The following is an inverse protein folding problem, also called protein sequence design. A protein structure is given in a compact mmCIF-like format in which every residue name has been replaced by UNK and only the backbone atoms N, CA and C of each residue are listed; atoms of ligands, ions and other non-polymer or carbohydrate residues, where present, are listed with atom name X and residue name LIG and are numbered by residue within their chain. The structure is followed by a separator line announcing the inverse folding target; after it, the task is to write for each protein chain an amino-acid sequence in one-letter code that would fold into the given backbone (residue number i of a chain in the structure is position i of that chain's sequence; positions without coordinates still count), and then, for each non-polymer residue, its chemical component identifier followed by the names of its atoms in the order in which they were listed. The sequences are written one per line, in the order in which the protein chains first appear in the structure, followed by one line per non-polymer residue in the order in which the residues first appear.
data_IF_601800168413
#
_entry.id   IF_601800168413
#
_cell.length_a   1.000
_cell.length_b   1.000
_cell.length_c   1.000
_cell.angle_alpha   90.00
_cell.angle_beta   90.00
_cell.angle_gamma   90.00
#
_symmetry.space_group_name_H-M   'P 1'
#
loop_
_entity.id
_entity.type
_entity.pdbx_description
1 polymer ?
#
# COMPACT_ATOMS: atom_id res chain seq x y z
N UNK A 1 -17.36 -15.84 14.89
CA UNK A 1 -16.34 -16.18 15.00
C UNK A 1 -16.18 -17.10 16.60
N UNK A 2 -16.45 -16.64 17.53
CA UNK A 2 -16.33 -16.79 19.23
C UNK A 2 -17.48 -18.16 19.20
N UNK A 3 -18.50 -17.77 18.47
CA UNK A 3 -19.15 -19.16 19.13
C UNK A 3 -18.83 -20.09 18.33
N UNK A 4 -18.89 -19.88 16.33
CA UNK A 4 -18.24 -21.03 16.02
C UNK A 4 -16.41 -21.84 17.03
N UNK A 5 -15.51 -21.44 17.43
CA UNK A 5 -14.38 -21.66 18.04
C UNK A 5 -14.31 -21.35 19.02
N UNK A 6 -15.06 -22.40 20.04
CA UNK A 6 -15.06 -21.85 21.71
C UNK A 6 -13.90 -21.15 22.26
N UNK A 7 -13.02 -20.13 23.08
CA UNK A 7 -12.00 -19.92 23.24
C UNK A 7 -10.92 -19.61 22.24
N UNK A 8 -11.27 -19.39 21.06
CA UNK A 8 -10.65 -18.78 19.89
C UNK A 8 -10.53 -17.19 20.70
N UNK A 9 -9.45 -16.81 19.95
CA UNK A 9 -8.59 -15.03 20.35
C UNK A 9 -8.77 -14.38 18.59
N UNK A 10 -10.20 -13.47 18.98
CA UNK A 10 -10.28 -13.15 17.59
C UNK A 10 -9.39 -11.76 17.49
N UNK A 11 -8.83 -11.24 16.62
CA UNK A 11 -8.35 -9.95 16.11
C UNK A 11 -8.64 -9.07 14.62
N UNK A 12 -8.20 -7.87 14.43
CA UNK A 12 -8.72 -7.03 13.73
C UNK A 12 -7.36 -6.37 12.77
N UNK A 13 -7.44 -6.20 11.77
CA UNK A 13 -5.81 -6.09 11.47
C UNK A 13 -6.24 -5.48 9.91
N UNK A 14 -5.17 -5.20 8.84
CA UNK A 14 -5.46 -5.07 7.65
C UNK A 14 -5.63 -3.15 7.86
N UNK A 15 -5.80 -2.60 6.99
CA UNK A 15 -5.98 -1.50 6.40
C UNK A 15 -6.90 -0.35 7.75
N UNK A 16 -8.37 -1.13 7.66
CA UNK A 16 -9.08 -0.40 8.61
C UNK A 16 -8.37 -0.39 9.75
N UNK A 17 -8.10 -1.42 10.82
CA UNK A 17 -7.48 -1.74 11.89
C UNK A 17 -6.07 -0.74 12.19
N UNK A 18 -5.58 -0.46 11.10
CA UNK A 18 -4.23 0.57 11.47
C UNK A 18 -4.48 2.37 10.52
N UNK A 19 -6.02 2.19 10.46
CA UNK A 19 -6.16 4.00 10.31
C UNK A 19 -5.75 4.29 8.65
N UNK A 20 -5.35 3.36 8.16
CA UNK A 20 -4.51 3.33 6.66
C UNK A 20 -5.11 2.83 5.46
N UNK A 21 -6.40 2.85 5.83
CA UNK A 21 -7.64 2.65 4.72
C UNK A 21 -7.39 3.75 3.69
N UNK A 22 -7.37 3.50 2.20
CA UNK A 22 -7.79 4.96 1.26
C UNK A 22 -9.94 4.62 1.19
N UNK A 23 -10.06 6.56 1.09
CA UNK A 23 -11.39 6.62 1.11
C UNK A 23 -11.65 5.76 -0.80
N UNK A 24 -13.02 5.10 -0.93
CA UNK A 24 -14.00 4.87 0.08
C UNK A 24 -13.54 3.25 0.82
N UNK A 25 -13.92 3.03 1.90
CA UNK A 25 -13.48 1.68 2.75
C UNK A 25 -14.09 1.08 1.97
N UNK A 26 -13.63 -0.23 1.81
CA UNK A 26 -13.43 -1.59 0.52
C UNK A 26 -13.68 -3.06 1.80
N UNK A 27 -12.91 -2.84 2.73
CA UNK A 27 -13.10 -4.21 3.51
C UNK A 27 -12.37 -3.84 4.81
N UNK A 28 -12.50 -4.73 5.83
CA UNK A 28 -12.27 -5.07 6.62
C UNK A 28 -11.42 -6.81 7.20
N UNK A 29 -10.75 -6.56 7.69
CA UNK A 29 -9.79 -8.02 7.90
C UNK A 29 -9.84 -8.75 9.10
N UNK A 30 -10.51 -9.46 9.43
CA UNK A 30 -10.47 -10.30 10.73
C UNK A 30 -9.88 -11.31 11.00
N UNK A 31 -9.56 -12.03 12.20
CA UNK A 31 -9.11 -13.28 12.14
C UNK A 31 -9.62 -13.78 13.54
N UNK A 32 -9.71 -14.88 13.51
CA UNK A 32 -9.60 -16.06 14.96
C UNK A 32 -8.57 -16.86 14.87
N UNK A 33 -7.49 -16.72 15.84
CA UNK A 33 -6.86 -17.82 16.49
C UNK A 33 -7.76 -19.08 17.04
N UNK A 34 -7.42 -20.24 16.64
CA UNK A 34 -8.30 -21.57 17.16
C UNK A 34 -7.37 -21.83 18.44
N UNK A 35 -7.95 -22.88 19.13
CA UNK A 35 -7.13 -23.10 20.82
C UNK A 35 -6.15 -23.89 20.09
N UNK A 36 -5.09 -24.68 20.99
CA UNK A 36 -4.36 -25.54 20.42
C UNK A 36 -5.23 -27.18 20.13
N UNK A 37 -6.43 -27.46 21.00
CA UNK A 37 -7.21 -28.46 21.02
C UNK A 37 -8.08 -28.61 19.34
N UNK A 38 -8.28 -27.27 19.11
CA UNK A 38 -9.50 -27.17 17.50
C UNK A 38 -8.24 -26.87 16.64
N UNK A 39 -7.02 -26.64 16.49
CA UNK A 39 -6.17 -26.73 15.38
C UNK A 39 -5.55 -27.90 15.33
N UNK A 40 -5.48 -29.09 16.16
CA UNK A 40 -4.84 -30.12 16.12
C UNK A 40 -5.18 -30.81 15.15
N UNK A 41 -6.12 -31.41 14.78
CA UNK A 41 -6.69 -31.88 13.23
C UNK A 41 -5.80 -31.10 11.75
N UNK A 42 -5.57 -30.15 11.94
CA UNK A 42 -5.27 -28.81 11.11
C UNK A 42 -4.07 -28.41 10.90
N UNK A 43 -3.67 -28.03 9.29
CA UNK A 43 -2.38 -27.66 9.10
C UNK A 43 -1.51 -28.43 8.26
N UNK A 44 0.07 -27.83 7.85
CA UNK A 44 0.54 -28.45 7.39
C UNK A 44 0.94 -29.82 7.17
N UNK A 45 0.53 -30.93 6.33
CA UNK A 45 0.51 -32.65 6.27
C UNK A 45 -0.57 -33.05 6.92
N UNK A 46 -1.65 -32.27 7.21
CA UNK A 46 -2.93 -32.52 8.20
C UNK A 46 -4.15 -32.01 7.10
N UNK A 47 -5.05 -31.95 8.05
CA UNK A 47 -6.50 -31.29 7.20
C UNK A 47 -6.10 -29.80 6.20
N UNK A 48 -6.89 -29.81 5.17
CA UNK A 48 -6.71 -28.25 4.71
C UNK A 48 -7.87 -26.65 5.90
N UNK A 49 -7.53 -26.02 5.16
CA UNK A 49 -8.19 -24.84 6.04
C UNK A 49 -9.75 -25.01 5.35
N UNK A 50 -10.53 -25.29 4.00
CA UNK A 50 -11.81 -25.53 4.21
C UNK A 50 -12.68 -25.71 5.05
N UNK A 51 -12.78 -26.78 5.56
CA UNK A 51 -13.71 -27.31 6.80
C UNK A 51 -13.71 -25.92 7.30
N UNK A 52 -12.64 -25.11 8.18
CA UNK A 52 -12.93 -24.37 8.93
C UNK A 52 -13.50 -22.92 8.24
N UNK A 53 -13.05 -22.83 7.17
CA UNK A 53 -13.64 -21.70 6.43
C UNK A 53 -15.12 -21.86 6.17
N UNK A 54 -15.43 -23.23 5.92
CA UNK A 54 -17.55 -23.47 5.84
C UNK A 54 -17.81 -23.31 7.33
N UNK A 55 -17.35 -23.85 8.24
CA UNK A 55 -17.78 -23.51 9.56
C UNK A 55 -17.90 -21.99 9.84
N UNK A 56 -16.61 -21.45 9.37
CA UNK A 56 -16.72 -19.60 9.80
C UNK A 56 -17.86 -18.75 8.64
N UNK A 57 -18.39 -19.47 7.61
CA UNK A 57 -19.30 -19.95 6.83
C UNK A 57 -20.55 -19.48 7.47
N UNK A 58 -20.77 -20.73 7.99
CA UNK A 58 -21.72 -21.44 8.47
C UNK A 58 -22.44 -20.25 9.40
N UNK A 59 -21.17 -20.26 10.62
CA UNK A 59 -21.63 -19.19 11.78
C UNK A 59 -21.69 -18.13 11.63
N UNK A 60 -20.92 -17.13 10.51
CA UNK A 60 -21.43 -16.09 10.01
C UNK A 60 -23.27 -15.64 9.85
N UNK A 61 -23.45 -16.67 8.71
CA UNK A 61 -24.68 -16.30 8.36
C UNK A 61 -25.97 -16.85 9.74
N UNK A 62 -25.65 -17.54 10.35
CA UNK A 62 -26.78 -17.89 11.56
C UNK A 62 -26.13 -16.64 12.43
N UNK A 63 -25.09 -15.76 12.17
CA UNK A 63 -25.35 -14.33 13.02
C UNK A 63 -25.86 -13.34 12.66
N UNK A 64 -26.02 -13.13 11.39
CA UNK A 64 -25.96 -12.32 10.60
C UNK A 64 -27.36 -12.15 9.60
N UNK A 65 -27.73 -13.55 9.05
CA UNK A 65 -28.71 -13.41 8.00
C UNK A 65 -30.18 -12.29 8.36
N UNK A 66 -30.40 -12.26 9.81
CA UNK A 66 -31.64 -11.58 10.35
C UNK A 66 -31.35 -10.39 10.32
N UNK A 67 -30.21 -9.69 10.26
CA UNK A 67 -29.98 -8.09 10.15
C UNK A 67 -29.27 -7.93 8.72
N UNK A 68 -29.05 -8.73 8.12
CA UNK A 68 -28.69 -8.45 6.80
C UNK A 68 -29.19 -9.26 5.48
N UNK A 69 -30.26 -8.79 4.89
CA UNK A 69 -30.69 -9.81 4.21
C UNK A 69 -30.13 -9.95 2.70
N UNK A 70 -29.25 -9.41 2.27
CA UNK A 70 -28.90 -9.99 1.11
C UNK A 70 -27.10 -10.19 1.50
N UNK A 71 -27.35 -10.68 2.14
CA UNK A 71 -26.10 -11.47 3.30
C UNK A 71 -25.10 -12.45 2.57
N UNK A 72 -24.25 -12.36 1.16
CA UNK A 72 -23.30 -13.51 0.67
C UNK A 72 -22.26 -13.77 1.49
N UNK A 73 -21.58 -15.24 1.44
CA UNK A 73 -20.48 -15.43 2.06
C UNK A 73 -19.40 -16.72 1.18
N UNK A 74 -18.58 -16.15 0.68
CA UNK A 74 -17.96 -16.40 -0.62
C UNK A 74 -16.91 -17.57 0.10
N UNK A 75 -16.92 -18.78 0.12
CA UNK A 75 -15.68 -19.63 0.53
C UNK A 75 -15.21 -19.92 -1.00
N UNK A 76 -15.67 -20.43 -1.86
CA UNK A 76 -14.93 -21.27 -3.08
C UNK A 76 -14.20 -20.01 -3.75
N UNK A 77 -12.80 -20.41 -4.36
CA UNK A 77 -11.74 -20.15 -5.03
C UNK A 77 -11.20 -18.78 -3.81
N UNK A 78 -11.98 -18.82 -3.06
CA UNK A 78 -10.94 -17.55 -1.98
C UNK A 78 -9.24 -17.76 -1.56
N UNK A 79 -8.92 -17.70 -1.25
CA UNK A 79 -7.17 -17.87 -0.61
C UNK A 79 -6.90 -17.96 0.82
N UNK A 80 -7.45 -17.39 1.03
CA UNK A 80 -6.97 -16.92 3.21
C UNK A 80 -8.18 -16.90 4.14
N UNK A 81 -9.25 -16.67 3.25
CA UNK A 81 -9.88 -16.23 4.45
C UNK A 81 -11.60 -16.32 3.29
N UNK A 82 -12.74 -16.04 4.21
CA UNK A 82 -13.91 -16.39 3.68
C UNK A 82 -14.40 -14.70 3.38
N UNK A 83 -15.24 -14.52 2.14
CA UNK A 83 -15.60 -13.35 2.19
C UNK A 83 -17.00 -13.04 2.36
N UNK A 84 -17.36 -12.13 3.76
CA UNK A 84 -18.45 -11.77 3.40
C UNK A 84 -18.95 -10.06 2.86
N UNK A 85 -19.83 -10.26 2.54
CA UNK A 85 -21.00 -9.51 1.34
C UNK A 85 -22.24 -9.10 2.14
N UNK A 86 -21.99 -7.62 2.51
CA UNK A 86 -23.42 -7.26 3.38
C UNK A 86 -24.18 -6.96 2.10
N UNK A 87 -23.98 -7.03 1.13
CA UNK A 87 -24.79 -7.07 -0.08
C UNK A 87 -25.75 -5.45 0.30
N UNK A 88 -25.60 -4.41 0.55
CA UNK A 88 -26.32 -3.14 0.86
C UNK A 88 -25.56 -2.28 1.32
N UNK A 89 -24.75 -1.78 -0.50
CA UNK A 89 -23.72 -0.43 -0.70
C UNK A 89 -24.02 0.65 -0.02
N UNK A 90 -23.58 1.41 0.57
CA UNK A 90 -24.13 3.38 0.91
C UNK A 90 -24.12 3.85 0.10
N UNK A 91 -24.01 3.68 -1.24
CA UNK A 91 -24.54 4.67 -2.06
C UNK A 91 -24.39 3.58 -3.34
N UNK A 92 -25.54 4.25 -4.48
CA UNK A 92 -25.50 3.15 -5.91
C UNK A 92 -24.17 3.47 -6.66
N UNK A 93 -23.56 3.84 -6.19
CA UNK A 93 -22.04 4.56 -7.09
C UNK A 93 -20.56 3.75 -6.32
N UNK A 94 -20.99 2.83 -5.02
CA UNK A 94 -20.11 2.38 -4.32
C UNK A 94 -20.43 1.16 -3.92
N UNK A 95 -19.30 0.08 -4.23
CA UNK A 95 -18.92 -0.89 -4.21
C UNK A 95 -19.40 -1.14 -2.82
N UNK A 96 -20.18 -2.78 -2.46
CA UNK A 96 -20.42 -2.91 -0.99
C UNK A 96 -19.23 -3.12 -0.48
N UNK A 97 -19.36 -2.25 0.70
CA UNK A 97 -18.26 -2.69 1.79
C UNK A 97 -17.95 -4.47 2.26
N UNK A 98 -16.70 -4.49 2.39
CA UNK A 98 -16.80 -6.51 3.19
C UNK A 98 -16.15 -6.92 3.87
N UNK A 99 -15.80 -7.73 4.47
CA UNK A 99 -14.98 -8.64 5.22
C UNK A 99 -14.69 -10.14 4.96
N UNK A 100 -13.08 -10.25 4.82
CA UNK A 100 -12.31 -10.52 5.10
C UNK A 100 -12.02 -11.04 6.46
N UNK A 101 -13.12 -12.33 6.51
CA UNK A 101 -12.72 -13.89 7.85
C UNK A 101 -11.81 -14.88 8.01
N UNK A 102 -11.07 -15.02 8.35
CA UNK A 102 -9.85 -15.61 8.47
C UNK A 102 -9.38 -16.62 9.91
N UNK A 103 -9.59 -17.64 9.55
CA UNK A 103 -8.96 -18.87 10.54
C UNK A 103 -8.01 -19.43 10.69
N UNK A 104 -7.28 -19.08 11.74
CA UNK A 104 -5.78 -19.16 11.60
C UNK A 104 -5.27 -20.15 12.67
N UNK A 105 -4.53 -20.93 12.81
CA UNK A 105 -3.45 -22.15 14.05
C UNK A 105 -2.79 -21.35 14.64
N UNK A 106 -2.38 -21.77 16.01
CA UNK A 106 -0.94 -21.35 16.67
C UNK A 106 -0.05 -22.33 15.65
N UNK A 107 1.25 -21.53 15.26
CA UNK A 107 1.76 -22.19 15.41
C UNK A 107 3.08 -23.03 16.86
N UNK A 108 3.37 -24.41 16.62
CA UNK A 108 3.28 -25.21 17.96
C UNK A 108 4.85 -24.82 18.17
N UNK A 109 5.67 -23.41 17.69
CA UNK A 109 7.10 -23.03 18.47
C UNK A 109 6.28 -22.03 19.25
N UNK A 110 4.88 -21.66 19.19
CA UNK A 110 4.41 -20.14 19.46
C UNK A 110 4.91 -18.97 18.92
N UNK A 111 5.62 -19.32 17.37
CA UNK A 111 5.62 -17.34 16.66
C UNK A 111 5.13 -17.96 15.50
N UNK A 112 4.12 -16.93 15.71
CA UNK A 112 3.25 -16.77 14.55
C UNK A 112 2.29 -17.53 14.02
N UNK A 113 1.43 -17.69 12.78
CA UNK A 113 0.42 -18.65 12.71
C UNK A 113 0.96 -19.39 11.02
N UNK A 114 0.06 -20.38 11.14
CA UNK A 114 -0.31 -21.06 10.17
C UNK A 114 -1.96 -20.59 9.53
N UNK A 115 -1.58 -19.64 8.45
CA UNK A 115 -2.95 -18.87 7.88
C UNK A 115 -2.91 -19.71 6.38
N UNK A 116 -4.24 -19.55 5.97
CA UNK A 116 -4.82 -20.49 4.50
C UNK A 116 -4.74 -20.16 3.51
N UNK A 117 -3.96 -20.86 2.09
CA UNK A 117 -3.38 -20.68 1.59
C UNK A 117 -4.26 -21.71 0.18
N UNK A 118 -5.21 -21.56 0.45
CA UNK A 118 -6.09 -22.61 -1.17
C UNK A 118 -4.68 -22.74 -2.37
N UNK A 119 -4.15 -22.08 -2.92
CA UNK A 119 -3.12 -22.31 -3.93
C UNK A 119 -2.17 -22.20 -3.91
N UNK A 120 -1.44 -23.20 -2.43
CA UNK A 120 -0.45 -24.18 -2.64
C UNK A 120 -0.63 -25.85 -2.35
N UNK A 121 0.14 -26.37 -2.71
CA UNK A 121 0.00 -27.52 -2.12
C UNK A 121 0.00 -27.87 -0.59
N UNK A 122 0.62 -27.23 0.39
CA UNK A 122 0.05 -27.17 1.79
C UNK A 122 -0.78 -26.75 2.15
N UNK A 123 -1.31 -25.75 1.49
CA UNK A 123 -2.84 -25.20 1.69
C UNK A 123 -2.55 -24.44 3.22
N UNK A 124 -0.96 -23.86 3.86
CA UNK A 124 -1.31 -23.06 4.94
C UNK A 124 0.15 -22.22 4.59
N UNK A 125 -0.23 -20.91 4.89
CA UNK A 125 1.30 -19.73 4.82
C UNK A 125 1.43 -19.72 6.23
N UNK A 126 2.80 -19.48 6.50
CA UNK A 126 3.34 -18.87 7.46
C UNK A 126 3.12 -17.48 7.71
N UNK A 127 2.81 -16.72 8.73
CA UNK A 127 2.48 -15.25 8.70
C UNK A 127 2.31 -14.63 10.39
N UNK A 128 2.45 -13.66 10.74
CA UNK A 128 2.10 -12.88 12.18
C UNK A 128 1.50 -11.63 12.23
N UNK A 129 0.25 -12.17 10.96
CA UNK A 129 -0.81 -10.62 11.11
C UNK A 129 -0.97 -9.99 12.68
N UNK A 130 -0.89 -10.20 13.31
CA UNK A 130 -0.86 -10.14 14.98
C UNK A 130 0.29 -8.56 15.33
N UNK A 131 1.33 -9.72 15.22
CA UNK A 131 2.50 -8.82 15.24
C UNK A 131 2.46 -7.63 14.36
N UNK A 132 2.24 -7.85 13.20
CA UNK A 132 2.35 -6.92 11.99
C UNK A 132 1.59 -5.68 12.70
N UNK A 133 0.22 -5.23 13.07
CA UNK A 133 -0.68 -5.38 13.73
C UNK A 133 0.13 -4.20 14.68
N UNK A 134 0.25 -4.76 15.64
CA UNK A 134 1.50 -4.04 16.56
C UNK A 134 2.27 -3.03 15.98
N UNK A 135 3.26 -3.58 15.51
CA UNK A 135 4.23 -2.76 14.74
C UNK A 135 3.87 -1.78 14.28
N UNK A 136 2.82 -1.67 13.47
CA UNK A 136 1.84 -0.87 12.71
C UNK A 136 1.55 0.28 13.55
N UNK A 137 0.66 -0.15 14.39
CA UNK A 137 -0.07 0.82 15.36
C UNK A 137 1.37 1.41 16.34
N UNK A 138 2.12 0.60 16.72
CA UNK A 138 3.15 1.37 17.54
C UNK A 138 3.67 2.63 16.62
N UNK A 139 4.08 2.16 15.10
CA UNK A 139 4.73 3.27 14.42
C UNK A 139 3.84 4.27 14.23
N UNK A 140 2.50 4.17 14.32
CA UNK A 140 1.81 5.18 14.04
C UNK A 140 1.55 6.15 15.34
N UNK A 141 1.67 5.38 17.21
CA UNK A 141 1.84 6.18 17.95
C UNK A 141 3.40 7.22 17.60
N UNK A 142 4.24 6.39 17.58
CA UNK A 142 5.34 7.18 17.47
C UNK A 142 6.15 8.19 16.75
N UNK A 143 4.98 8.49 15.52
CA UNK A 143 5.35 9.09 14.20
C UNK A 143 3.98 10.52 14.33
N UNK A 144 3.32 10.31 15.60
CA UNK A 144 2.31 11.42 15.45
C UNK A 144 1.28 11.22 14.46
N UNK A 145 0.88 9.72 14.14
CA UNK A 145 -0.11 9.71 12.91
C UNK A 145 0.69 10.02 11.44
N UNK A 146 1.62 10.18 11.19
CA UNK A 146 2.51 10.04 10.03
C UNK A 146 2.95 9.20 8.91
N UNK A 147 2.73 7.92 9.85
CA UNK A 147 3.32 6.86 9.24
C UNK A 147 1.66 6.73 8.54
N UNK A 148 0.61 6.33 9.23
CA UNK A 148 -0.73 6.21 8.35
C UNK A 148 -0.73 6.74 7.43
N UNK A 149 -0.98 8.49 7.25
CA UNK A 149 -0.79 9.16 6.67
C UNK A 149 -0.20 9.40 5.80
N UNK A 150 1.42 8.92 5.46
CA UNK A 150 2.16 8.34 4.35
C UNK A 150 1.93 6.93 3.64
N UNK A 151 1.85 6.05 4.45
CA UNK A 151 0.57 5.24 3.84
C UNK A 151 -0.34 4.81 2.89
N UNK A 152 -1.61 6.16 3.23
CA UNK A 152 -2.78 6.19 2.55
C UNK A 152 -2.04 7.05 1.33
N UNK A 153 -1.05 8.12 1.31
CA UNK A 153 -0.56 8.53 0.11
C UNK A 153 0.10 7.52 -0.75
N UNK A 154 1.04 6.47 0.01
CA UNK A 154 1.68 5.85 -1.05
C UNK A 154 1.05 4.23 -1.95
N UNK A 155 -0.04 4.20 -0.92
CA UNK A 155 -1.21 2.88 -1.13
C UNK A 155 -1.74 4.15 -2.68
N UNK A 156 -2.09 5.31 -2.47
CA UNK A 156 -2.70 5.98 -3.84
C UNK A 156 -2.02 5.75 -5.23
N UNK A 157 -0.40 6.86 -4.87
CA UNK A 157 0.24 6.67 -5.73
C UNK A 157 0.51 5.23 -6.20
N UNK A 158 0.34 4.00 -5.52
CA UNK A 158 0.78 2.81 -5.68
C UNK A 158 -0.69 2.33 -6.34
N UNK A 159 -1.84 2.56 -6.54
CA UNK A 159 -2.53 2.24 -7.31
C UNK A 159 -2.86 2.99 -8.66
N UNK A 160 -2.32 4.31 -8.81
CA UNK A 160 -2.66 4.88 -9.74
C UNK A 160 -1.54 4.60 -10.72
N UNK A 161 -0.30 4.12 -10.12
CA UNK A 161 0.84 3.55 -11.05
C UNK A 161 0.75 1.84 -10.99
N UNK A 162 -0.30 1.87 -11.70
CA UNK A 162 -0.58 0.26 -11.72
C UNK A 162 -0.10 -0.94 -10.56
N UNK A 163 0.10 -0.62 -9.58
CA UNK A 163 0.17 -1.67 -8.01
C UNK A 163 1.50 -2.34 -8.24
N UNK A 164 2.57 -1.74 -8.30
CA UNK A 164 3.85 -2.27 -8.25
C UNK A 164 3.70 -3.12 -7.36
N UNK A 165 3.07 -2.92 -5.82
CA UNK A 165 3.89 -3.40 -4.60
C UNK A 165 2.23 -3.52 -3.97
N UNK A 166 2.29 -4.82 -3.29
CA UNK A 166 0.93 -5.12 -2.27
C UNK A 166 1.18 -4.14 -1.24
N UNK A 167 0.35 -4.03 -0.61
CA UNK A 167 0.09 -3.08 0.46
C UNK A 167 0.93 -2.96 1.79
N UNK A 168 0.90 -4.41 2.21
CA UNK A 168 2.07 -4.41 2.94
C UNK A 168 3.72 -4.44 2.98
N UNK A 169 3.82 -4.44 1.68
CA UNK A 169 5.30 -4.45 0.91
C UNK A 169 5.61 -2.41 1.53
N UNK A 170 4.67 -1.71 1.21
CA UNK A 170 4.65 -0.34 1.67
C UNK A 170 5.14 -0.42 2.99
N UNK A 171 3.88 -0.85 3.70
CA UNK A 171 4.34 -0.77 5.46
C UNK A 171 5.17 -1.57 5.72
N UNK A 172 5.65 -2.09 5.11
CA UNK A 172 7.30 -2.79 5.94
C UNK A 172 8.19 -1.56 5.43
N UNK A 173 8.16 -1.76 4.36
CA UNK A 173 9.35 -0.33 4.00
C UNK A 173 9.16 0.48 4.72
N UNK A 174 7.83 1.31 5.09
CA UNK A 174 7.36 2.18 6.20
C UNK A 174 7.85 2.06 7.46
N UNK A 175 7.89 0.96 8.05
CA UNK A 175 8.08 0.50 9.48
C UNK A 175 9.89 0.12 9.49
N UNK A 176 10.90 0.78 8.50
CA UNK A 176 11.73 0.31 8.71
C UNK A 176 12.69 1.99 8.54
N UNK A 177 11.91 2.89 7.92
CA UNK A 177 12.43 4.25 7.63
C UNK A 177 11.61 5.71 8.37
N UNK A 178 10.45 5.23 9.18
CA UNK A 178 9.69 6.45 9.48
C UNK A 178 9.16 5.71 10.63
N UNK A 179 10.13 6.30 11.50
CA UNK A 179 10.42 6.09 13.44
C UNK A 179 10.12 7.15 13.80
N UNK A 180 10.07 8.86 13.42
CA UNK A 180 10.00 9.88 14.36
C UNK A 180 8.63 11.01 13.53
N UNK A 181 8.02 11.36 13.99
CA UNK A 181 7.12 12.61 13.63
C UNK A 181 7.97 13.61 12.60
N UNK A 182 7.42 13.96 11.50
CA UNK A 182 7.97 14.27 10.55
C UNK A 182 6.76 15.30 8.82
N UNK A 183 7.26 16.42 8.69
CA UNK A 183 6.11 16.84 7.58
C UNK A 183 6.22 15.63 6.61
N UNK A 184 4.79 15.34 6.11
CA UNK A 184 4.52 14.73 4.87
C UNK A 184 5.33 14.45 3.79
N UNK A 185 5.66 15.75 3.52
CA UNK A 185 6.13 15.90 2.10
C UNK A 185 7.84 14.92 2.27
N UNK A 186 8.23 15.47 3.70
CA UNK A 186 9.50 14.85 4.23
C UNK A 186 9.16 13.20 4.33
N UNK A 187 8.28 12.63 4.78
CA UNK A 187 8.10 11.60 4.76
C UNK A 187 8.21 10.91 3.24
N UNK A 188 7.50 10.97 2.57
CA UNK A 188 7.39 10.74 0.99
C UNK A 188 9.07 10.90 0.33
N UNK A 189 9.72 11.41 0.93
CA UNK A 189 11.19 12.19 0.51
C UNK A 189 11.57 10.73 1.15
N UNK A 190 11.35 10.59 2.24
CA UNK A 190 12.23 9.39 3.27
C UNK A 190 12.21 7.70 2.09
N UNK A 191 10.95 8.00 2.21
CA UNK A 191 10.15 6.76 1.92
C UNK A 191 10.62 6.18 0.63
N UNK A 192 10.05 6.91 -0.30
CA UNK A 192 11.08 7.08 -1.97
C UNK A 192 12.27 6.77 -1.67
N UNK A 193 12.80 7.19 -1.01
CA UNK A 193 14.73 7.44 -1.12
C UNK A 193 14.94 5.94 -0.72
N UNK A 194 14.36 5.94 1.04
CA UNK A 194 14.62 4.25 1.00
C UNK A 194 14.39 3.01 0.29
N UNK A 195 13.09 3.29 -0.01
CA UNK A 195 12.27 2.08 -0.75
C UNK A 195 13.37 1.57 -1.94
N UNK A 196 13.74 2.67 -3.07
CA UNK A 196 14.66 2.54 -4.04
C UNK A 196 15.80 2.03 -3.55
N UNK A 197 16.45 2.23 -2.92
CA UNK A 197 17.50 1.71 -2.61
C UNK A 197 17.56 -0.07 -1.84
N UNK A 198 16.53 0.03 -1.07
CA UNK A 198 16.35 -1.15 -0.56
C UNK A 198 15.91 -2.51 -1.57
N UNK A 199 14.88 -2.10 -2.28
CA UNK A 199 14.47 -2.91 -3.69
C UNK A 199 15.29 -3.29 -5.05
N UNK A 200 16.61 -2.11 -4.67
CA UNK A 200 17.20 -3.02 -6.14
C UNK A 200 18.29 -3.54 -4.91
N UNK A 201 18.52 -3.60 -3.58
CA UNK A 201 19.35 -4.56 -3.29
C UNK A 201 18.80 -5.98 -3.02
N UNK A 202 16.96 -6.64 -2.16
CA UNK A 202 16.92 -7.26 -2.43
C UNK A 202 15.45 -7.72 -2.34
N UNK A 203 15.22 -8.68 -1.98
CA UNK A 203 13.40 -8.56 -1.52
C UNK A 203 12.74 -8.21 -0.53
N UNK A 204 11.75 -7.21 -0.08
CA UNK A 204 11.56 -7.02 1.78
C UNK A 204 11.21 -7.99 2.03
N UNK A 205 12.08 -7.92 3.32
CA UNK A 205 12.33 -9.31 4.35
C UNK A 205 10.49 -9.14 4.86
N UNK A 206 9.96 -10.18 5.83
CA UNK A 206 9.01 -10.21 6.52
C UNK A 206 9.56 -9.15 7.90
N UNK A 207 8.62 -8.06 8.54
CA UNK A 207 9.58 -7.69 9.62
C UNK A 207 9.01 -8.46 10.93
N UNK A 208 7.87 -9.32 10.62
CA UNK A 208 8.27 -9.91 12.21
C UNK A 208 9.30 -11.56 11.83
N UNK A 209 9.57 -11.74 10.95
CA UNK A 209 10.47 -13.04 10.60
C UNK A 209 10.39 -14.30 10.89
N UNK A 210 8.44 -14.54 10.24
CA UNK A 210 7.96 -15.79 10.32
C UNK A 210 7.51 -15.90 8.76
N UNK A 211 7.13 -15.28 8.19
CA UNK A 211 7.13 -15.51 6.42
C UNK A 211 8.37 -15.39 5.97
N UNK A 212 8.47 -16.09 5.19
CA UNK A 212 9.76 -15.63 3.51
C UNK A 212 9.43 -13.95 3.37
N UNK A 213 9.84 -13.41 1.97
CA UNK A 213 10.20 -12.56 1.97
C UNK A 213 8.49 -12.19 1.79
N UNK A 214 8.42 -10.37 1.07
CA UNK A 214 6.92 -10.23 1.24
C UNK A 214 7.27 -10.02 -0.27
N UNK A 215 5.79 -10.39 -1.10
CA UNK A 215 5.57 -10.36 -2.68
C UNK A 215 5.81 -9.31 -3.53
N UNK A 216 6.16 -9.09 -4.45
CA UNK A 216 6.06 -7.57 -5.32
C UNK A 216 4.91 -8.03 -6.46
N UNK A 217 4.05 -6.83 -7.43
CA UNK A 217 3.11 -7.35 -7.80
C UNK A 217 3.32 -7.60 -9.19
N UNK A 218 4.93 -7.29 -9.64
CA UNK A 218 5.60 -6.97 -10.86
C UNK A 218 7.09 -6.85 -10.79
N UNK A 219 7.86 -7.24 -11.60
CA UNK A 219 9.40 -7.68 -11.48
C UNK A 219 9.95 -6.72 -10.93
N UNK A 220 10.95 -6.85 -9.88
CA UNK A 220 11.74 -5.59 -8.89
C UNK A 220 12.37 -4.90 -9.71
N UNK A 221 12.96 -5.01 -11.18
CA UNK A 221 13.67 -3.71 -11.83
C UNK A 221 12.55 -2.66 -12.23
N UNK A 222 11.31 -3.07 -12.46
CA UNK A 222 10.11 -2.10 -13.05
C UNK A 222 9.76 -1.60 -11.66
N UNK A 223 9.45 -1.98 -10.75
CA UNK A 223 9.71 -1.73 -9.11
C UNK A 223 10.21 -0.43 -8.63
N UNK A 224 11.68 -1.13 -9.16
CA UNK A 224 12.89 0.50 -8.83
C UNK A 224 12.89 1.25 -9.29
N UNK A 225 12.54 1.25 -10.85
CA UNK A 225 12.69 2.32 -12.03
C UNK A 225 11.18 3.40 -11.50
N UNK A 226 9.97 2.56 -11.17
CA UNK A 226 9.10 3.40 -10.58
C UNK A 226 9.33 4.12 -9.15
N UNK A 227 9.79 3.63 -8.28
CA UNK A 227 10.41 4.37 -6.99
C UNK A 227 11.15 5.09 -7.43
N UNK A 228 12.66 5.25 -8.20
CA UNK A 228 13.16 5.82 -8.79
C UNK A 228 12.92 7.14 -9.06
N UNK A 229 11.35 7.15 -10.38
CA UNK A 229 10.43 7.86 -10.78
C UNK A 229 9.77 8.95 -9.70
N UNK A 230 9.13 8.38 -8.83
CA UNK A 230 8.34 8.98 -7.81
C UNK A 230 9.39 9.76 -6.63
N UNK A 231 10.62 9.28 -6.41
CA UNK A 231 11.93 10.30 -5.65
C UNK A 231 12.05 11.14 -6.23
N UNK A 232 12.67 11.22 -7.77
CA UNK A 232 13.04 12.24 -8.23
C UNK A 232 11.77 13.41 -8.84
N UNK A 233 10.26 13.22 -8.75
CA UNK A 233 9.09 14.10 -8.71
C UNK A 233 8.85 14.76 -7.33
N UNK A 234 9.22 14.09 -6.51
CA UNK A 234 9.24 14.45 -4.80
C UNK A 234 9.91 15.58 -4.71
N UNK A 235 11.65 15.10 -5.08
CA UNK A 235 12.43 16.08 -4.83
C UNK A 235 12.66 17.21 -5.83
N UNK A 236 12.35 17.21 -6.78
CA UNK A 236 11.99 18.89 -7.86
C UNK A 236 10.72 18.82 -6.58
N UNK A 237 9.80 18.26 -6.31
CA UNK A 237 8.69 19.37 -5.63
C UNK A 237 9.23 20.18 -4.74
N UNK A 238 10.07 19.87 -3.75
CA UNK A 238 10.21 20.12 -2.56
C UNK A 238 11.61 21.39 -3.02
N UNK A 239 12.08 21.40 -3.76
CA UNK A 239 13.01 22.16 -4.86
C UNK A 239 12.15 23.51 -5.36
N UNK A 240 11.26 23.05 -6.03
CA UNK A 240 10.43 24.19 -6.69
C UNK A 240 10.19 24.57 -5.72
N UNK A 241 9.71 24.36 -4.36
CA UNK A 241 8.72 25.09 -3.33
C UNK A 241 9.76 25.92 -3.00
N UNK A 242 11.62 25.36 -2.50
CA UNK A 242 12.17 26.30 -1.87
C UNK A 242 12.78 27.49 -2.45
N UNK A 243 12.28 27.39 -3.65
CA UNK A 243 12.71 28.26 -4.67
C UNK A 243 11.58 29.40 -5.12
N UNK A 244 10.34 28.71 -4.75
CA UNK A 244 9.23 30.01 -5.04
C UNK A 244 8.48 30.10 -5.98
N UNK A 245 8.66 28.70 -6.27
CA UNK A 245 7.83 28.23 -7.78
C UNK A 245 6.91 26.94 -7.19
N UNK A 246 5.44 27.73 -6.71
CA UNK A 246 4.90 26.53 -6.52
C UNK A 246 3.67 25.99 -7.48
N UNK A 247 3.87 26.61 -8.70
CA UNK A 247 3.38 25.76 -9.37
C UNK A 247 3.96 24.72 -10.22
N UNK A 248 4.93 24.84 -10.36
CA UNK A 248 6.24 23.50 -10.64
C UNK A 248 6.54 22.65 -9.47
N UNK A 249 5.81 22.99 -8.26
CA UNK A 249 6.32 22.38 -7.46
C UNK A 249 4.81 21.22 -7.01
N UNK A 250 3.82 22.28 -7.44
CA UNK A 250 2.63 21.15 -7.55
C UNK A 250 2.15 20.42 -8.87
N UNK A 251 2.94 20.70 -9.97
CA UNK A 251 3.13 19.89 -11.02
C UNK A 251 3.98 18.66 -10.90
N UNK A 252 5.27 18.79 -9.78
CA UNK A 252 6.18 17.49 -9.82
C UNK A 252 5.27 16.70 -9.15
N UNK A 253 4.30 17.29 -8.06
CA UNK A 253 3.67 16.86 -7.11
C UNK A 253 2.38 15.88 -7.70
N UNK A 254 2.09 16.06 -8.59
CA UNK A 254 0.71 15.78 -9.27
C UNK A 254 1.05 14.45 -10.25
N UNK A 255 2.72 14.96 -10.85
CA UNK A 255 3.14 13.38 -11.04
C UNK A 255 3.68 12.05 -10.52
N UNK A 256 2.98 12.51 -9.00
CA UNK A 256 3.00 11.28 -8.02
C UNK A 256 2.01 10.73 -7.26
N UNK A 257 1.38 11.98 -7.56
CA UNK A 257 -0.76 11.71 -6.79
C UNK A 257 -1.32 12.89 -7.45
N UNK A 258 -1.43 12.02 -8.85
CA UNK A 258 -2.56 12.74 -10.09
C UNK A 258 -4.01 12.83 -9.80
N UNK A 259 -4.54 12.12 -8.90
CA UNK A 259 -5.78 12.10 -8.33
C UNK A 259 -5.81 12.84 -7.28
N UNK A 260 -4.98 13.59 -6.18
CA UNK A 260 -5.22 14.09 -5.00
C UNK A 260 -4.70 15.35 -4.98
N UNK A 261 -3.62 15.63 -6.76
CA UNK A 261 -3.18 16.85 -6.80
C UNK A 261 -3.37 17.26 -8.12
N UNK A 262 -3.95 18.62 -8.43
CA UNK A 262 -4.92 19.07 -9.20
C UNK A 262 -3.79 19.26 -10.38
N UNK A 263 -3.60 18.92 -11.40
CA UNK A 263 -2.24 19.35 -12.57
C UNK A 263 -2.66 20.82 -13.02
N UNK A 264 -1.60 21.62 -12.73
CA UNK A 264 -1.26 22.65 -12.99
C UNK A 264 -0.26 23.58 -14.24
N UNK A 265 -0.79 24.20 -14.58
CA UNK A 265 0.30 24.48 -16.40
C UNK A 265 1.64 25.55 -15.19
N UNK A 266 2.42 25.08 -15.35
CA UNK A 266 3.92 25.01 -14.96
C UNK A 266 4.76 25.98 -15.68
N UNK A 267 4.25 25.85 -17.05
CA UNK A 267 5.15 26.68 -18.37
C UNK A 267 5.95 27.76 -18.12
N UNK A 268 5.11 28.45 -17.32
CA UNK A 268 5.98 29.85 -17.58
C UNK A 268 7.03 30.56 -16.13
N UNK A 269 6.74 29.41 -14.92
CA UNK A 269 7.42 29.15 -14.27
C UNK A 269 8.78 28.19 -14.58
N UNK A 270 8.73 27.55 -15.64
CA UNK A 270 9.88 26.36 -16.09
C UNK A 270 10.66 26.77 -17.04
N UNK A 271 9.58 28.04 -18.15
CA UNK A 271 10.84 28.71 -18.60
C UNK A 271 11.60 29.61 -18.33
N UNK A 272 11.12 30.37 -16.83
CA UNK A 272 12.25 31.34 -15.92
C UNK A 272 13.38 30.57 -15.52
N UNK A 273 12.81 29.25 -15.08
CA UNK A 273 14.07 28.33 -14.70
C UNK A 273 15.24 28.13 -15.54
N UNK A 274 14.58 27.67 -16.72
CA UNK A 274 15.77 27.42 -17.81
C UNK A 274 16.43 28.84 -17.94
N UNK A 275 15.82 30.24 -18.30
CA UNK A 275 16.43 31.25 -18.59
C UNK A 275 17.46 32.01 -17.74
N UNK A 276 16.96 31.18 -16.48
CA UNK A 276 18.02 31.68 -15.13
C UNK A 276 19.20 30.65 -14.87
N UNK A 277 19.14 29.51 -15.78
CA UNK A 277 20.06 28.20 -15.55
C UNK A 277 21.11 28.39 -16.57
N UNK A 278 20.14 28.77 -17.95
CA UNK A 278 21.25 29.32 -19.08
C UNK A 278 22.41 30.50 -19.02
N UNK A 279 21.51 31.37 -18.21
CA UNK A 279 22.32 32.83 -17.55
C UNK A 279 23.49 32.57 -17.18
N UNK A 280 23.14 31.80 -15.62
CA UNK A 280 23.94 31.02 -14.77
C UNK A 280 25.38 30.31 -15.18
N UNK A 281 25.28 29.85 -16.43
CA UNK A 281 26.02 28.57 -16.94
C UNK A 281 26.18 27.77 -17.01
N UNK A 282 24.85 26.73 -16.13
CA UNK A 282 24.85 26.01 -16.26
C UNK A 282 24.09 24.70 -17.39
N UNK A 283 24.34 24.06 -17.57
CA UNK A 283 24.14 22.81 -18.54
C UNK A 283 23.02 21.86 -18.07
N UNK A 284 21.34 22.72 -18.62
CA UNK A 284 20.38 21.93 -18.67
C UNK A 284 20.11 20.48 -19.12
N UNK A 285 20.47 19.77 -18.08
CA UNK A 285 20.09 18.34 -18.23
C UNK A 285 18.56 17.94 -17.96
N UNK A 286 17.44 18.36 -19.29
CA UNK A 286 15.96 18.14 -19.46
C UNK A 286 15.98 16.54 -19.65
N UNK A 287 15.96 16.02 -18.34
CA UNK A 287 15.81 14.39 -18.34
C UNK A 287 13.56 14.37 -17.49
N UNK A 288 13.27 14.70 -18.82
CA UNK A 288 11.40 14.38 -18.16
C UNK A 288 10.29 15.16 -19.82
N UNK A 289 10.00 15.05 -20.39
CA UNK A 289 9.53 14.92 -21.15
C UNK A 289 8.55 16.56 -21.80
N UNK A 290 8.95 17.56 -20.93
CA UNK A 290 8.40 18.87 -21.58
C UNK A 290 9.10 19.28 -22.94
N UNK A 291 8.73 18.88 -24.16
CA UNK A 291 9.33 19.76 -25.21
C UNK A 291 8.41 20.47 -25.42
N UNK A 292 9.20 21.79 -25.24
CA UNK A 292 8.50 22.83 -25.54
C UNK A 292 9.31 23.17 -27.04
N UNK A 293 8.54 23.16 -27.93
CA UNK A 293 9.29 23.74 -29.23
C UNK A 293 9.14 25.13 -29.13
N UNK A 294 10.09 26.01 -28.86
CA UNK A 294 10.06 27.31 -29.41
C UNK A 294 10.42 27.20 -30.55
N UNK A 295 9.71 28.55 -31.11
CA UNK A 295 10.52 28.88 -32.77
C UNK A 295 11.74 29.41 -32.70
N UNK A 296 12.98 28.99 -33.30
CA UNK A 296 14.40 29.25 -33.42
C UNK A 296 14.13 31.14 -34.44
N UNK A 297 14.18 31.89 -33.17
CA UNK A 297 14.07 33.19 -34.06
C UNK A 297 15.56 33.12 -35.20
N UNK A 298 15.23 33.69 -36.19
CA UNK A 298 15.97 33.78 -37.84
C UNK A 298 17.05 34.80 -37.13
N UNK A 299 18.24 35.03 -36.87
CA UNK A 299 18.89 36.09 -37.13
C UNK A 299 18.64 36.48 -38.41
N UNK A 300 18.26 38.06 -38.47
CA UNK A 300 18.24 39.36 -39.55
C UNK A 300 19.79 39.45 -39.76
N UNK A 301 20.64 39.12 -40.73
CA UNK A 301 21.60 40.03 -41.12
C UNK A 301 21.24 41.53 -41.97
N UNK A 302 21.88 42.32 -41.22
CA UNK A 302 22.01 43.74 -41.51
C UNK A 302 23.52 44.00 -42.24
N UNK A 303 23.66 44.14 -43.50
CA UNK A 303 24.38 44.27 -44.44
C UNK A 303 24.05 44.69 -45.81
N UNK A 304 23.94 45.79 -46.04
CA UNK A 304 24.72 46.77 -46.14
C UNK A 304 25.95 46.71 -47.51
N UNK A 305 25.50 47.38 -48.88
CA UNK A 305 25.89 47.35 -49.91
C UNK A 305 24.69 47.55 -51.24
#
# INVERSE_FOLDING_TARGET
MRRAFPGSTTYFNGSVAHGDANTPLTDVDLGAVLTKKDAEPYGPGKKSALPLMEIARDAIHKDLDGEFPNLTIEVAGRRRAVLVRFGDPVTAEQSDFTADVMTALPHPSGRGLYIPNTKIAAQWDRADPITHTQMVLQAIEDTEIVFARTVRLLKHWNGTHSKPMCSWNIKALCLDCLDEPMPLINALQTFFAYAADEIDKGPTPDPAKVAGPIPLNMPRSEVHKRLCTARKYINLAIEHEKAGRPLSAQYALHQVLPELVPDVNATEEEAHRLVTTVRSGGTSLTGLGLATKLPASTPTRAWGG
#
